data_IF_038224895372
#
_entry.id   IF_038224895372
#
_cell.length_a   1.000
_cell.length_b   1.000
_cell.length_c   1.000
_cell.angle_alpha   90.00
_cell.angle_beta   90.00
_cell.angle_gamma   90.00
#
_symmetry.space_group_name_H-M   'P 1'
#
loop_
_entity.id
_entity.type
_entity.pdbx_description
1 polymer ?
#
# COMPACT_ATOMS: atom_id res chain seq x y z
N UNK A 1 3.06 29.54 -3.47
CA UNK A 1 2.67 28.53 -4.57
C UNK A 1 1.50 28.02 -4.12
N UNK A 2 0.45 27.98 -4.64
CA UNK A 2 -0.64 27.68 -4.64
C UNK A 2 -1.74 27.01 -5.49
N UNK A 3 -1.44 25.38 -5.04
CA UNK A 3 -1.55 24.36 -5.86
C UNK A 3 -3.16 24.38 -5.95
N UNK A 4 -3.38 23.41 -6.92
CA UNK A 4 -5.25 23.03 -7.24
C UNK A 4 -5.16 21.41 -6.27
N UNK A 5 -6.23 21.86 -5.74
CA UNK A 5 -6.62 20.28 -4.61
C UNK A 5 -7.91 19.91 -4.97
N UNK A 6 -8.38 18.83 -5.48
CA UNK A 6 -9.31 18.18 -6.28
C UNK A 6 -9.27 16.45 -5.81
N UNK A 7 -10.40 16.53 -5.00
CA UNK A 7 -10.97 15.25 -4.46
C UNK A 7 -12.20 14.58 -4.90
N UNK A 8 -11.74 13.61 -5.34
CA UNK A 8 -13.17 12.66 -5.70
C UNK A 8 -13.93 11.64 -4.87
N UNK A 9 -14.76 12.00 -4.24
CA UNK A 9 -15.65 11.52 -2.88
C UNK A 9 -16.27 10.30 -3.43
N UNK A 10 -16.88 10.18 -4.88
CA UNK A 10 -17.00 8.71 -5.52
C UNK A 10 -16.23 7.48 -5.61
N UNK A 11 -14.67 7.90 -5.78
CA UNK A 11 -13.63 6.89 -6.29
C UNK A 11 -12.60 6.89 -4.44
N UNK A 12 -12.95 5.55 -4.04
CA UNK A 12 -12.28 4.96 -2.87
C UNK A 12 -11.10 4.28 -3.01
N UNK A 13 -10.18 4.77 -2.59
CA UNK A 13 -9.15 3.79 -2.08
C UNK A 13 -9.27 2.53 -1.02
N UNK A 14 -8.37 1.45 -1.34
CA UNK A 14 -8.29 0.58 -0.52
C UNK A 14 -8.98 0.14 1.06
N UNK A 15 -8.21 1.67 1.46
CA UNK A 15 -8.89 2.22 2.76
C UNK A 15 -9.73 2.80 3.27
N UNK A 16 -10.53 3.27 1.99
CA UNK A 16 -11.70 3.74 2.13
C UNK A 16 -11.94 5.06 2.35
N UNK A 17 -10.83 5.86 2.10
CA UNK A 17 -9.95 7.10 1.50
C UNK A 17 -10.59 7.52 0.15
N UNK A 18 -11.24 8.63 0.01
CA UNK A 18 -11.48 9.01 -1.23
C UNK A 18 -9.63 9.62 -1.96
N UNK A 19 -9.90 9.00 -3.09
CA UNK A 19 -8.86 9.71 -4.45
C UNK A 19 -8.50 11.13 -4.18
N UNK A 20 -7.73 12.03 -3.95
CA UNK A 20 -7.07 12.95 -4.08
C UNK A 20 -6.06 13.07 -4.86
N UNK A 21 -6.10 14.17 -5.86
CA UNK A 21 -4.99 15.00 -6.82
C UNK A 21 -4.52 16.33 -5.77
N UNK A 22 -3.34 16.84 -5.92
CA UNK A 22 -2.72 18.10 -5.61
C UNK A 22 -2.06 18.17 -6.86
N UNK A 23 -2.41 19.30 -7.51
CA UNK A 23 -2.02 19.75 -8.47
C UNK A 23 -0.44 21.06 -8.04
N UNK A 24 0.84 20.61 -8.58
CA UNK A 24 1.88 21.02 -7.99
C UNK A 24 2.11 22.69 -9.18
N UNK A 25 1.44 22.50 -10.37
CA UNK A 25 1.90 23.32 -11.53
C UNK A 25 1.26 23.15 -12.31
N UNK A 26 0.49 24.05 -13.05
CA UNK A 26 -0.06 24.27 -14.11
C UNK A 26 -1.70 24.30 -14.12
N UNK A 27 -2.61 24.39 -14.73
CA UNK A 27 -4.07 24.87 -14.60
C UNK A 27 -4.51 24.32 -15.38
N UNK A 28 -4.99 22.38 -14.89
CA UNK A 28 -5.65 21.65 -15.77
C UNK A 28 -7.35 21.94 -15.59
N UNK A 29 -8.06 21.96 -17.00
CA UNK A 29 -9.12 22.26 -16.69
C UNK A 29 -9.83 21.55 -16.07
N UNK A 30 -10.96 20.88 -15.77
CA UNK A 30 -11.79 20.59 -14.71
C UNK A 30 -12.16 18.99 -15.95
N UNK A 31 -12.24 18.96 -16.47
CA UNK A 31 -12.42 17.94 -18.09
C UNK A 31 -11.21 17.12 -17.89
N UNK A 32 -9.92 17.77 -17.79
CA UNK A 32 -8.77 17.13 -17.80
C UNK A 32 -8.61 15.78 -16.80
N UNK A 33 -8.96 17.17 -15.31
CA UNK A 33 -8.95 16.21 -14.31
C UNK A 33 -9.81 14.91 -13.80
N UNK A 34 -10.86 15.58 -14.42
CA UNK A 34 -12.07 14.29 -14.32
C UNK A 34 -11.82 12.92 -15.35
N UNK A 35 -11.14 12.95 -16.33
CA UNK A 35 -10.70 12.18 -17.36
C UNK A 35 -9.68 11.57 -16.22
N UNK A 36 -8.76 11.88 -15.72
CA UNK A 36 -7.20 11.80 -15.07
C UNK A 36 -7.93 11.07 -13.77
N UNK A 37 -8.46 11.01 -13.24
CA UNK A 37 -9.47 10.72 -11.97
C UNK A 37 -10.04 8.97 -12.19
N UNK A 38 -10.60 8.91 -13.53
CA UNK A 38 -11.10 7.84 -14.14
C UNK A 38 -10.31 7.03 -14.78
N UNK A 39 -9.20 7.26 -15.31
CA UNK A 39 -8.36 6.20 -15.59
C UNK A 39 -7.70 5.97 -14.37
N UNK A 40 -7.34 6.67 -13.93
CA UNK A 40 -6.51 6.13 -12.15
C UNK A 40 -7.08 5.08 -11.41
N UNK A 41 -8.60 5.95 -11.92
CA UNK A 41 -10.01 4.86 -10.77
C UNK A 41 -9.62 3.61 -11.24
N UNK A 42 -9.76 3.12 -12.83
CA UNK A 42 -9.87 2.21 -13.52
C UNK A 42 -8.55 1.27 -13.55
N UNK A 43 -7.37 1.60 -13.45
CA UNK A 43 -6.41 0.94 -13.30
C UNK A 43 -5.56 0.55 -11.76
N UNK A 44 -6.28 1.85 -10.86
CA UNK A 44 -6.52 1.04 -9.29
C UNK A 44 -7.45 0.37 -9.27
N UNK A 45 -8.35 -0.33 -9.23
CA UNK A 45 -9.21 -1.22 -9.81
C UNK A 45 -8.76 -2.73 -9.88
N UNK A 46 -8.31 -2.22 -11.46
CA UNK A 46 -7.67 -3.21 -11.65
C UNK A 46 -6.43 -4.43 -11.30
N UNK A 47 -5.59 -3.10 -10.66
CA UNK A 47 -4.41 -4.18 -9.79
C UNK A 47 -4.77 -4.45 -8.32
N UNK A 48 -6.09 -3.63 -7.52
CA UNK A 48 -6.79 -4.54 -6.55
C UNK A 48 -7.57 -5.83 -6.83
N UNK A 49 -8.07 -5.95 -8.44
CA UNK A 49 -8.44 -7.11 -8.61
C UNK A 49 -7.30 -7.95 -8.23
N UNK A 50 -6.41 -7.84 -8.87
CA UNK A 50 -5.68 -9.09 -9.10
C UNK A 50 -4.12 -8.87 -7.60
N UNK A 51 -4.84 -7.88 -6.46
CA UNK A 51 -4.30 -8.29 -5.50
C UNK A 51 -4.34 -9.65 -5.05
N UNK A 52 -3.22 -10.84 -4.67
CA UNK A 52 -2.93 -11.55 -3.70
C UNK A 52 -3.12 -11.66 -2.30
N UNK A 53 -2.46 -10.18 -2.04
CA UNK A 53 -2.54 -10.05 -0.41
C UNK A 53 -4.17 -9.63 -0.14
N UNK A 54 -4.45 -10.29 1.15
CA UNK A 54 -5.64 -9.55 2.00
C UNK A 54 -5.33 -8.21 2.66
N UNK A 55 -6.25 -7.17 2.23
CA UNK A 55 -6.05 -5.83 2.81
C UNK A 55 -6.02 -5.75 4.45
N UNK A 56 -6.30 -6.71 4.97
CA UNK A 56 -6.68 -6.94 6.30
C UNK A 56 -5.38 -7.07 7.08
N UNK A 57 -4.68 -6.49 7.73
CA UNK A 57 -3.44 -5.58 8.50
C UNK A 57 -3.38 -7.17 9.68
N UNK A 58 -3.12 -8.23 9.24
CA UNK A 58 -3.01 -9.03 10.11
C UNK A 58 -1.55 -9.45 10.55
N UNK A 59 -1.28 -10.39 11.55
CA UNK A 59 0.41 -10.32 11.79
C UNK A 59 0.78 -11.48 11.36
N UNK A 60 1.89 -10.95 10.29
CA UNK A 60 2.17 -11.86 9.35
C UNK A 60 3.05 -12.83 10.32
N UNK A 61 2.99 -14.62 9.36
CA UNK A 61 3.27 -15.46 10.28
C UNK A 61 5.03 -15.05 10.72
N UNK A 62 5.98 -14.54 10.08
CA UNK A 62 7.30 -14.48 10.78
C UNK A 62 7.01 -13.08 12.01
N UNK A 63 5.88 -11.93 11.91
CA UNK A 63 5.82 -11.56 13.15
C UNK A 63 5.49 -12.24 14.36
N UNK A 64 4.68 -13.72 13.81
CA UNK A 64 4.05 -13.95 15.17
C UNK A 64 5.19 -15.12 15.73
N UNK A 65 6.59 -15.67 14.69
CA UNK A 65 7.38 -16.83 14.93
C UNK A 65 8.60 -16.14 15.26
N UNK A 66 8.89 -14.93 15.00
CA UNK A 66 9.88 -14.01 15.38
C UNK A 66 10.11 -14.25 17.08
N UNK A 67 9.55 -14.13 17.70
CA UNK A 67 8.60 -14.45 19.24
C UNK A 67 9.50 -15.45 19.62
N UNK A 68 9.23 -16.56 18.84
CA UNK A 68 10.29 -18.07 19.78
C UNK A 68 11.67 -17.81 19.59
N UNK A 69 11.95 -17.02 18.27
CA UNK A 69 13.52 -16.85 18.28
C UNK A 69 13.87 -15.68 18.89
N UNK A 70 13.58 -15.17 19.88
CA UNK A 70 13.91 -14.21 20.93
C UNK A 70 14.95 -14.64 21.96
N UNK A 71 14.43 -16.06 22.34
CA UNK A 71 15.67 -17.05 23.09
C UNK A 71 16.55 -17.33 22.04
N UNK A 72 17.61 -17.47 22.51
CA UNK A 72 19.04 -18.00 21.62
C UNK A 72 18.53 -19.06 21.21
N UNK A 73 18.77 -20.16 20.23
CA UNK A 73 18.50 -21.58 19.76
C UNK A 73 19.36 -22.53 20.08
N UNK A 74 19.10 -23.34 20.99
CA UNK A 74 19.50 -24.21 21.55
C UNK A 74 21.22 -24.78 20.88
N UNK A 75 22.22 -24.36 21.50
CA UNK A 75 23.26 -24.49 20.39
C UNK A 75 23.75 -26.21 20.56
N UNK A 76 23.35 -26.82 21.43
CA UNK A 76 23.50 -28.15 21.92
C UNK A 76 22.66 -29.02 20.38
N UNK A 77 21.62 -28.80 20.01
CA UNK A 77 20.91 -29.19 18.55
C UNK A 77 21.55 -29.13 17.08
N UNK A 78 22.70 -28.23 17.11
CA UNK A 78 23.75 -28.49 16.16
C UNK A 78 23.75 -26.94 15.49
N UNK A 79 22.58 -25.58 16.13
CA UNK A 79 22.26 -24.66 15.60
C UNK A 79 23.46 -23.62 15.49
N UNK A 80 25.01 -24.03 16.33
CA UNK A 80 26.35 -23.17 16.01
C UNK A 80 27.34 -23.49 15.11
N UNK A 81 27.53 -22.39 14.41
CA UNK A 81 28.51 -22.05 13.79
C UNK A 81 28.42 -22.21 12.29
N UNK A 82 27.72 -21.40 11.05
CA UNK A 82 27.94 -21.37 10.07
C UNK A 82 29.61 -21.08 9.83
N UNK A 83 30.30 -21.96 9.35
CA UNK A 83 31.75 -21.39 9.73
C UNK A 83 32.07 -21.00 8.33
N UNK A 84 31.81 -19.66 8.53
CA UNK A 84 32.08 -18.10 7.76
C UNK A 84 31.93 -16.79 8.27
#
# INVERSE_FOLDING_TARGET
>A
MTGTHVTDAAAHGENGRPLSIDVRRGDPTSEELAALIAVVSEAYATEAADALASDQSTRSAWSVSQRALRTPLPRERGWSRSAW
#
